data_IF_531431647421
#
_entry.id   IF_531431647421
#
_cell.length_a   1.000
_cell.length_b   1.000
_cell.length_c   1.000
_cell.angle_alpha   90.00
_cell.angle_beta   90.00
_cell.angle_gamma   90.00
#
_symmetry.space_group_name_H-M   'P 1'
#
loop_
_entity.id
_entity.type
_entity.pdbx_description
1 polymer ?
#
# COMPACT_ATOMS: atom_id res chain seq x y z
N UNK A 1 14.51 4.86 16.28
CA UNK A 1 13.91 4.23 14.77
C UNK A 1 14.25 3.17 14.05
N UNK A 2 13.93 1.99 13.97
CA UNK A 2 14.80 1.02 13.40
C UNK A 2 14.25 0.92 12.05
N UNK A 3 15.84 0.98 11.01
CA UNK A 3 15.33 0.79 9.38
C UNK A 3 15.42 -0.29 8.86
N UNK A 4 14.66 -1.06 7.89
CA UNK A 4 14.69 -1.64 7.02
C UNK A 4 15.51 -1.39 5.49
N UNK A 5 16.20 -2.32 5.07
CA UNK A 5 16.44 -1.93 3.13
C UNK A 5 15.42 -2.68 2.19
N UNK A 6 15.42 -3.71 2.87
CA UNK A 6 13.99 -4.81 2.35
C UNK A 6 13.05 -4.99 3.37
N UNK A 7 11.62 -4.61 2.85
CA UNK A 7 10.43 -4.71 3.28
C UNK A 7 10.13 -6.13 3.14
N UNK A 8 10.75 -7.15 2.59
CA UNK A 8 10.54 -8.55 2.48
C UNK A 8 11.00 -9.68 2.99
N UNK A 9 12.07 -8.65 3.71
CA UNK A 9 13.57 -9.85 4.49
C UNK A 9 12.56 -10.15 6.09
N UNK A 10 13.49 -11.22 6.24
CA UNK A 10 13.11 -11.95 7.24
C UNK A 10 13.10 -11.41 8.52
N UNK A 11 13.59 -10.28 8.56
CA UNK A 11 13.91 -9.37 9.99
C UNK A 11 12.92 -8.49 9.56
N UNK A 12 11.89 -8.13 8.37
CA UNK A 12 10.77 -7.29 8.35
C UNK A 12 9.34 -8.20 8.52
N UNK A 13 9.72 -9.91 8.40
CA UNK A 13 8.71 -10.38 8.82
C UNK A 13 8.66 -10.87 10.32
N UNK A 14 9.86 -10.86 11.13
CA UNK A 14 9.92 -10.67 12.77
C UNK A 14 8.70 -9.38 12.81
N UNK A 15 9.03 -8.58 12.31
CA UNK A 15 8.38 -7.00 12.97
C UNK A 15 7.08 -7.25 12.29
N UNK A 16 6.48 -7.57 11.24
CA UNK A 16 4.96 -7.72 10.99
C UNK A 16 4.35 -9.13 11.64
N UNK A 17 5.01 -10.53 12.26
CA UNK A 17 4.42 -11.30 13.04
C UNK A 17 3.95 -10.41 14.47
N UNK A 18 4.64 -9.48 15.14
CA UNK A 18 4.41 -8.71 15.95
C UNK A 18 3.46 -7.86 15.80
N UNK A 19 3.10 -7.25 14.56
CA UNK A 19 2.06 -6.53 14.72
C UNK A 19 0.75 -7.01 14.18
N UNK A 20 0.62 -7.98 13.41
CA UNK A 20 -0.56 -8.68 12.82
C UNK A 20 -1.01 -9.85 13.89
N UNK A 21 -1.48 -9.37 14.90
CA UNK A 21 -1.92 -10.90 15.76
C UNK A 21 -3.33 -11.03 15.66
N UNK A 22 -3.55 -12.49 16.23
CA UNK A 22 -5.02 -13.10 16.09
C UNK A 22 -5.84 -12.45 17.11
N UNK A 23 -5.57 -11.39 18.19
CA UNK A 23 -6.49 -10.64 18.73
C UNK A 23 -6.96 -9.60 18.52
N UNK A 24 -6.50 -9.15 17.25
CA UNK A 24 -6.74 -8.13 16.65
C UNK A 24 -7.00 -8.24 15.44
N UNK A 25 -7.20 -9.27 14.87
CA UNK A 25 -8.38 -10.07 13.62
C UNK A 25 -8.05 -11.83 13.58
N UNK A 26 -8.89 -12.91 13.79
CA UNK A 26 -8.96 -13.83 14.19
C UNK A 26 -8.45 -14.39 12.53
N UNK A 27 -7.98 -13.64 11.47
CA UNK A 27 -8.06 -13.74 10.02
C UNK A 27 -6.64 -14.19 10.01
N UNK A 28 -6.12 -13.20 10.57
CA UNK A 28 -4.22 -13.99 10.85
C UNK A 28 -3.95 -15.31 11.56
N UNK A 29 -4.79 -15.81 12.04
CA UNK A 29 -5.00 -17.44 12.42
C UNK A 29 -4.69 -18.07 11.60
N UNK A 30 -5.19 -18.37 9.75
CA UNK A 30 -4.99 -18.58 8.45
C UNK A 30 -4.05 -18.44 8.21
N UNK A 31 -2.72 -17.91 8.44
CA UNK A 31 -1.44 -17.60 7.69
C UNK A 31 -0.29 -18.05 9.11
N UNK A 32 0.47 -18.43 8.13
CA UNK A 32 1.75 -18.84 8.45
C UNK A 32 3.07 -18.12 8.66
N UNK A 33 3.00 -17.25 9.43
CA UNK A 33 3.91 -16.37 9.96
C UNK A 33 5.14 -16.91 10.36
N UNK A 34 5.52 -17.88 10.97
CA UNK A 34 6.39 -19.11 11.30
C UNK A 34 6.95 -19.72 10.27
N UNK A 35 6.48 -19.87 8.90
CA UNK A 35 7.27 -20.58 7.54
C UNK A 35 6.90 -19.94 6.30
N UNK A 36 7.45 -18.03 6.61
CA UNK A 36 7.54 -17.37 5.27
C UNK A 36 8.25 -18.42 4.03
N UNK A 37 7.74 -18.30 3.07
CA UNK A 37 8.25 -18.61 2.11
C UNK A 37 8.70 -17.59 0.69
N UNK A 38 10.19 -18.25 -0.41
CA UNK A 38 9.12 -17.55 -1.56
C UNK A 38 8.46 -18.53 -2.45
N UNK A 39 7.89 -17.59 -3.79
CA UNK A 39 7.31 -18.62 -4.18
C UNK A 39 7.55 -19.05 -5.19
N UNK A 40 9.61 -19.71 -5.45
CA UNK A 40 9.78 -21.10 -5.50
C UNK A 40 9.90 -22.01 -4.76
N UNK A 41 9.79 -21.51 -3.17
CA UNK A 41 9.81 -22.50 -1.83
C UNK A 41 8.71 -23.13 -1.82
N UNK A 42 7.50 -22.40 -2.49
CA UNK A 42 6.11 -22.95 -2.10
C UNK A 42 5.71 -23.54 -3.07
N UNK A 43 6.16 -23.82 -4.78
CA UNK A 43 5.60 -24.62 -5.81
C UNK A 43 6.42 -24.55 -6.68
N UNK A 44 7.82 -24.39 -6.91
CA UNK A 44 8.80 -24.64 -8.03
C UNK A 44 8.72 -23.61 -8.95
N UNK A 45 7.65 -22.70 -9.21
CA UNK A 45 7.70 -22.07 -10.73
C UNK A 45 7.76 -20.88 -10.65
N UNK A 46 8.30 -19.77 -9.65
CA UNK A 46 9.11 -18.46 -9.73
C UNK A 46 10.00 -18.29 -8.77
N UNK A 47 11.21 -18.11 -9.55
CA UNK A 47 12.57 -18.09 -9.05
C UNK A 47 12.73 -16.19 -8.78
N UNK A 48 11.71 -16.44 -7.46
CA UNK A 48 11.69 -15.01 -6.72
C UNK A 48 12.34 -15.20 -5.32
N UNK A 49 13.10 -14.03 -5.26
CA UNK A 49 14.04 -13.54 -3.48
C UNK A 49 13.26 -13.29 -2.27
N UNK A 50 11.86 -12.64 -2.50
CA UNK A 50 10.96 -11.93 -1.89
C UNK A 50 10.09 -13.14 -0.68
N UNK A 51 10.02 -13.31 0.36
CA UNK A 51 10.10 -13.83 1.07
C UNK A 51 8.05 -13.50 1.11
N UNK A 52 7.27 -14.05 1.26
CA UNK A 52 5.80 -13.80 1.33
C UNK A 52 5.23 -15.06 2.72
N UNK A 53 4.14 -14.06 3.07
CA UNK A 53 2.84 -15.18 3.93
C UNK A 53 2.30 -15.58 3.55
N UNK A 54 2.25 -16.77 3.66
CA UNK A 54 0.88 -18.16 2.71
C UNK A 54 -0.05 -17.91 3.74
N UNK A 55 -1.10 -18.83 3.19
CA UNK A 55 -1.95 -19.42 3.77
C UNK A 55 -1.47 -20.76 4.54
N UNK A 56 -1.78 -21.30 5.30
CA UNK A 56 -1.52 -22.56 6.15
C UNK A 56 -1.75 -23.73 5.11
N UNK A 57 -0.98 -24.34 5.21
CA UNK A 57 -1.73 -25.71 3.96
C UNK A 57 -3.23 -26.42 4.32
N UNK A 58 -3.44 -26.07 5.79
CA UNK A 58 -4.58 -27.03 6.19
C UNK A 58 -5.56 -25.47 6.34
N UNK A 59 -5.56 -24.56 5.96
CA UNK A 59 -6.67 -23.22 6.43
C UNK A 59 -7.51 -23.54 5.55
N UNK A 60 -8.88 -23.13 6.28
CA UNK A 60 -9.97 -22.61 5.95
C UNK A 60 -10.20 -22.10 4.75
N UNK A 61 -9.34 -20.75 4.71
CA UNK A 61 -9.88 -19.59 3.67
C UNK A 61 -9.38 -20.35 2.30
N UNK A 62 -9.04 -21.49 2.27
CA UNK A 62 -7.86 -21.88 1.11
C UNK A 62 -9.26 -22.18 0.05
N UNK A 63 -10.44 -22.80 0.31
CA UNK A 63 -11.33 -22.09 -1.10
C UNK A 63 -11.69 -21.30 -1.00
N UNK A 64 -11.67 -20.04 -0.53
CA UNK A 64 -12.37 -18.72 -1.02
C UNK A 64 -11.01 -17.74 -1.38
N UNK A 65 -10.16 -17.98 -0.99
CA UNK A 65 -8.84 -16.89 -1.45
C UNK A 65 -8.14 -18.17 -2.23
N UNK A 66 -8.01 -19.15 -2.46
CA UNK A 66 -7.23 -19.79 -3.45
C UNK A 66 -5.59 -20.19 -2.43
N UNK A 67 -5.33 -21.84 -3.04
CA UNK A 67 -4.10 -21.87 -2.05
C UNK A 67 -3.06 -21.30 -2.41
N UNK A 68 -2.82 -20.43 -3.38
CA UNK A 68 -1.74 -19.04 -3.34
C UNK A 68 -1.93 -18.20 -2.82
N UNK A 69 -3.04 -18.45 -1.83
CA UNK A 69 -3.19 -16.17 -1.24
C UNK A 69 -1.98 -16.03 -0.20
N UNK A 70 -1.64 -14.52 -0.49
CA UNK A 70 -0.42 -14.19 0.39
C UNK A 70 -0.53 -13.01 0.40
N UNK A 71 0.54 -12.78 1.55
CA UNK A 71 0.84 -11.59 1.18
C UNK A 71 1.99 -11.37 1.25
N UNK A 72 2.78 -9.69 1.14
CA UNK A 72 4.15 -9.48 1.01
C UNK A 72 3.87 -8.36 1.70
N UNK A 73 5.58 -7.78 1.99
CA UNK A 73 6.10 -6.29 2.62
C UNK A 73 5.58 -5.65 1.53
N UNK A 74 5.09 -4.51 2.32
CA UNK A 74 5.00 -2.92 1.47
C UNK A 74 4.98 -1.84 1.75
N UNK A 75 5.36 -0.71 1.54
CA UNK A 75 6.54 0.23 1.78
C UNK A 75 4.79 1.13 1.15
N UNK A 76 4.56 1.92 2.90
CA UNK A 76 2.91 2.58 2.63
C UNK A 76 3.38 3.88 1.61
N UNK A 77 4.17 4.89 1.85
CA UNK A 77 5.02 5.93 1.05
C UNK A 77 6.32 5.75 0.60
N UNK A 78 6.06 5.94 -0.85
CA UNK A 78 7.51 5.01 -1.87
C UNK A 78 7.95 6.27 -1.72
N UNK A 79 8.48 7.22 -1.19
CA UNK A 79 9.44 8.38 -1.38
C UNK A 79 10.86 7.53 -1.64
N UNK A 80 11.42 6.86 -1.87
CA UNK A 80 12.25 6.17 -2.61
C UNK A 80 12.23 6.22 -4.21
N UNK A 81 11.34 5.73 -4.71
CA UNK A 81 11.51 5.93 -5.90
C UNK A 81 10.41 7.41 -6.38
N UNK A 82 9.49 7.82 -6.21
CA UNK A 82 9.21 8.77 -6.05
C UNK A 82 9.14 10.38 -5.85
N UNK A 83 10.59 10.30 -5.37
CA UNK A 83 11.32 11.53 -4.88
C UNK A 83 11.96 12.01 -5.69
N UNK A 84 12.68 11.73 -6.37
CA UNK A 84 12.93 12.79 -7.78
C UNK A 84 11.25 13.25 -8.82
N UNK A 85 10.33 12.37 -8.85
CA UNK A 85 9.48 13.00 -9.46
C UNK A 85 8.62 14.47 -8.61
N UNK A 86 8.61 13.66 -7.36
CA UNK A 86 7.87 15.06 -6.61
C UNK A 86 9.19 16.33 -6.30
N UNK A 87 10.67 16.12 -6.01
CA UNK A 87 11.70 16.81 -6.19
C UNK A 87 11.67 17.73 -7.87
N UNK A 88 11.56 17.53 -8.72
CA UNK A 88 11.23 18.23 -10.10
C UNK A 88 10.17 19.12 -9.89
N UNK A 89 8.94 18.76 -9.17
CA UNK A 89 8.05 19.45 -8.74
C UNK A 89 7.91 20.77 -8.00
N UNK A 90 9.06 20.47 -7.18
CA UNK A 90 9.74 21.34 -5.81
C UNK A 90 10.80 22.33 -6.96
N UNK A 91 11.62 22.21 -7.60
CA UNK A 91 12.94 22.67 -8.18
C UNK A 91 12.29 23.56 -9.14
N UNK A 92 10.92 23.28 -10.05
CA UNK A 92 10.37 23.82 -11.19
C UNK A 92 9.39 25.45 -10.29
N UNK A 93 9.18 24.88 -9.24
CA UNK A 93 8.56 26.20 -8.49
C UNK A 93 9.53 27.31 -8.19
N UNK A 94 8.38 28.30 -8.56
CA UNK A 94 9.31 29.65 -8.13
C UNK A 94 8.97 30.39 -6.65
N UNK A 95 8.34 29.47 -5.69
CA UNK A 95 7.51 29.59 -4.47
C UNK A 95 8.91 29.76 -3.57
N UNK A 96 8.59 31.15 -2.73
CA UNK A 96 9.56 31.42 -1.33
C UNK A 96 9.83 29.99 -0.39
N UNK A 97 9.06 29.17 -0.24
CA UNK A 97 8.78 27.95 0.38
C UNK A 97 9.54 26.66 0.09
N UNK A 98 10.57 26.89 -1.25
CA UNK A 98 11.21 25.81 -1.72
C UNK A 98 12.41 25.34 -1.07
N UNK A 99 12.54 25.76 -0.24
CA UNK A 99 13.89 25.39 0.63
C UNK A 99 12.96 24.17 1.88
N UNK A 100 11.91 24.57 2.77
CA UNK A 100 11.38 23.99 3.46
C UNK A 100 10.67 22.73 2.78
N UNK A 101 10.15 23.06 1.87
CA UNK A 101 9.38 21.80 1.05
C UNK A 101 9.95 20.53 0.79
N UNK A 102 11.41 21.50 0.34
CA UNK A 102 12.53 20.28 -0.36
C UNK A 102 12.97 19.56 1.08
N UNK A 103 12.98 20.37 2.55
CA UNK A 103 13.44 19.24 3.59
C UNK A 103 12.71 18.54 4.31
N UNK A 104 11.14 18.83 3.75
CA UNK A 104 10.00 17.71 4.32
C UNK A 104 10.60 16.46 3.41
N UNK A 105 10.56 16.70 2.23
CA UNK A 105 10.77 15.69 1.05
C UNK A 105 11.79 14.84 1.40
N UNK A 106 13.30 15.91 1.86
CA UNK A 106 14.06 14.39 2.21
C UNK A 106 13.78 13.78 3.77
N UNK A 107 13.31 14.90 4.09
CA UNK A 107 13.16 13.49 5.74
C UNK A 107 11.78 12.60 5.81
N UNK A 108 10.91 12.85 4.38
CA UNK A 108 9.98 11.64 3.80
C UNK A 108 10.93 10.47 3.34
N UNK A 109 11.93 11.05 2.54
CA UNK A 109 12.69 10.03 1.88
C UNK A 109 13.36 9.01 3.09
N UNK A 110 14.04 9.79 4.08
CA UNK A 110 14.91 8.88 5.31
C UNK A 110 13.95 7.93 5.93
N UNK A 111 12.76 8.55 6.06
CA UNK A 111 11.63 7.62 6.58
C UNK A 111 10.70 6.53 5.67
N UNK A 112 10.91 6.97 4.71
CA UNK A 112 10.72 5.57 4.05
C UNK A 112 11.35 4.03 4.45
N UNK A 113 12.54 3.74 4.96
CA UNK A 113 13.39 3.23 4.94
C UNK A 113 12.41 2.23 6.87
N UNK A 114 11.71 3.16 7.36
CA UNK A 114 11.32 3.22 8.72
C UNK A 114 10.08 1.87 8.72
N UNK A 115 10.49 1.44 10.30
CA UNK A 115 9.18 0.49 10.48
C UNK A 115 7.79 1.13 10.40
N UNK A 116 7.98 2.50 10.66
CA UNK A 116 6.49 3.26 10.64
C UNK A 116 6.05 3.08 9.11
N UNK A 117 7.06 2.94 8.36
CA UNK A 117 6.14 2.93 6.85
C UNK A 117 6.08 1.49 6.11
N UNK A 118 6.34 0.65 7.25
CA UNK A 118 6.34 -1.13 6.63
C UNK A 118 4.51 -1.58 7.09
N UNK A 119 4.28 -2.20 6.04
CA UNK A 119 2.84 -2.96 6.10
C UNK A 119 2.67 -4.26 5.35
N UNK A 120 1.84 -4.94 5.63
CA UNK A 120 1.65 -6.05 4.62
C UNK A 120 0.59 -5.54 3.79
N UNK A 121 0.45 -6.51 2.21
CA UNK A 121 -0.93 -6.20 1.63
C UNK A 121 -0.61 -7.62 0.99
N UNK A 122 -2.20 -8.09 0.21
CA UNK A 122 -2.05 -8.84 -0.62
C UNK A 122 -1.62 -8.58 -1.77
N UNK A 123 -0.51 -9.80 -2.07
CA UNK A 123 0.55 -10.23 -3.39
C UNK A 123 -0.78 -10.73 -4.39
N UNK A 124 -1.99 -11.38 -3.80
CA UNK A 124 -2.76 -11.94 -4.59
C UNK A 124 -3.68 -10.93 -4.91
N UNK A 125 -4.14 -10.84 -5.66
CA UNK A 125 -4.85 -9.54 -6.52
C UNK A 125 -4.15 -8.50 -6.93
N UNK A 126 -2.77 -7.95 -6.86
CA UNK A 126 -1.74 -7.17 -7.19
C UNK A 126 -1.93 -6.01 -6.71
N UNK A 127 -2.59 -5.69 -5.49
CA UNK A 127 -3.01 -4.20 -4.93
C UNK A 127 -1.69 -3.20 -5.12
N UNK A 128 -0.33 -3.95 -4.57
CA UNK A 128 0.60 -3.03 -5.01
C UNK A 128 0.70 -2.73 -6.54
N UNK A 129 0.71 -3.20 -7.32
CA UNK A 129 0.36 -2.89 -8.92
C UNK A 129 -0.53 -1.55 -8.64
N UNK A 130 -1.79 -2.35 -8.44
CA UNK A 130 -2.76 -1.00 -8.81
C UNK A 130 -2.34 0.21 -8.31
N UNK A 131 -1.79 -0.11 -6.71
CA UNK A 131 -1.63 1.35 -6.16
C UNK A 131 -0.64 2.38 -7.17
N UNK A 132 0.43 1.12 -7.57
CA UNK A 132 1.68 1.91 -8.44
C UNK A 132 1.00 2.41 -9.68
N UNK A 133 0.45 1.66 -10.56
CA UNK A 133 -0.20 2.00 -11.75
C UNK A 133 -1.58 3.10 -11.39
N UNK A 134 -1.82 4.07 -10.51
CA UNK A 134 -2.96 5.07 -10.72
C UNK A 134 -2.37 6.12 -10.82
N UNK A 135 -3.07 6.91 -12.42
CA UNK A 135 -2.68 8.31 -11.93
C UNK A 135 -3.96 9.29 -12.03
N UNK A 136 -3.72 10.44 -12.35
CA UNK A 136 -4.84 11.57 -12.52
C UNK A 136 -4.78 12.06 -14.04
N UNK A 137 -6.04 12.12 -14.82
CA UNK A 137 -6.78 12.45 -16.03
C UNK A 137 -7.96 13.32 -15.93
N UNK A 138 -7.90 14.37 -16.34
CA UNK A 138 -9.05 15.37 -16.27
C UNK A 138 -9.74 15.31 -14.96
N UNK A 139 -8.65 15.28 -13.89
CA UNK A 139 -9.42 15.42 -12.76
C UNK A 139 -10.06 14.17 -12.07
N UNK A 140 -9.74 13.24 -12.95
CA UNK A 140 -10.24 11.75 -12.33
C UNK A 140 -8.79 10.96 -12.00
N UNK A 141 -9.31 9.76 -11.51
CA UNK A 141 -8.60 8.28 -10.68
C UNK A 141 -8.54 8.25 -12.40
N UNK A 142 -7.51 7.11 -12.43
CA UNK A 142 -7.68 6.24 -13.67
C UNK A 142 -6.54 5.16 -13.33
N UNK A 143 -6.50 4.05 -13.68
CA UNK A 143 -6.03 2.91 -13.86
C UNK A 143 -5.00 2.76 -15.50
N UNK A 144 -3.71 2.24 -15.23
CA UNK A 144 -3.18 2.25 -16.71
C UNK A 144 -1.89 0.90 -16.03
N UNK A 145 -2.19 0.10 -17.01
CA UNK A 145 -1.28 -0.91 -16.96
C UNK A 145 0.31 -0.50 -17.39
N UNK A 146 0.33 0.06 -18.38
CA UNK A 146 1.60 0.99 -18.92
C UNK A 146 2.01 1.86 -17.81
N UNK A 147 3.28 2.33 -18.41
CA UNK A 147 3.99 3.10 -16.84
C UNK A 147 3.49 4.61 -18.27
N UNK A 148 2.98 5.71 -17.24
CA UNK A 148 3.09 7.12 -17.87
C UNK A 148 3.83 8.13 -17.01
N UNK A 149 5.14 8.14 -18.13
CA UNK A 149 6.26 9.23 -17.41
C UNK A 149 5.41 10.37 -16.15
N UNK A 150 6.18 10.54 -15.39
CA UNK A 150 5.56 11.37 -13.77
C UNK A 150 4.01 11.14 -13.91
N UNK A 151 3.35 10.75 -13.56
CA UNK A 151 1.75 10.39 -13.90
C UNK A 151 1.61 9.58 -12.84
N UNK A 152 2.62 8.36 -12.82
CA UNK A 152 1.98 7.30 -11.67
C UNK A 152 2.94 7.39 -10.56
N UNK A 153 2.47 7.78 -9.75
CA UNK A 153 2.92 8.91 -8.15
C UNK A 153 3.05 7.56 -7.05
N UNK A 154 2.41 6.24 -7.23
CA UNK A 154 2.13 5.13 -6.72
C UNK A 154 1.94 5.96 -5.03
N UNK A 155 0.89 6.66 -5.07
CA UNK A 155 0.20 6.99 -3.68
C UNK A 155 -0.52 6.52 -2.47
N UNK A 156 -0.30 6.23 -1.39
CA UNK A 156 -1.33 5.88 -0.82
C UNK A 156 -2.62 6.18 -0.54
N UNK A 157 -2.71 7.46 -0.25
CA UNK A 157 -4.08 8.12 -0.45
C UNK A 157 -4.73 8.12 -1.62
N UNK A 158 -4.41 8.22 -2.54
CA UNK A 158 -5.24 8.02 -4.05
C UNK A 158 -5.20 6.52 -3.76
N UNK A 159 -4.55 5.37 -3.89
CA UNK A 159 -5.27 4.14 -3.17
C UNK A 159 -5.93 3.75 -2.48
N UNK A 160 -6.10 4.37 -1.09
CA UNK A 160 -7.51 4.27 -0.42
C UNK A 160 -8.75 5.12 -1.16
N UNK A 161 -8.13 6.59 -1.76
CA UNK A 161 -10.06 6.77 -2.04
C UNK A 161 -10.78 5.96 -3.16
N UNK A 162 -9.61 4.77 -3.88
CA UNK A 162 -10.31 4.01 -4.91
C UNK A 162 -11.08 3.01 -4.01
N UNK A 163 -10.16 2.18 -3.01
CA UNK A 163 -10.89 1.56 -1.95
C UNK A 163 -12.05 1.97 -1.35
N UNK A 164 -12.45 3.22 -0.55
CA UNK A 164 -13.51 4.24 -0.46
C UNK A 164 -14.30 3.98 -1.52
N UNK A 165 -14.09 4.30 -3.10
CA UNK A 165 -15.33 3.97 -3.75
C UNK A 165 -15.59 2.35 -3.81
N UNK A 166 -14.57 1.52 -3.94
CA UNK A 166 -14.91 0.05 -4.12
C UNK A 166 -16.33 -0.17 -2.96
N UNK A 167 -15.83 -0.02 -1.04
CA UNK A 167 -17.02 0.64 -0.34
C UNK A 167 -18.00 0.53 -0.42
N UNK A 168 -18.11 2.37 -0.87
CA UNK A 168 -18.97 2.94 -0.90
C UNK A 168 -19.94 3.03 -2.15
N UNK A 169 -19.40 3.24 -3.25
CA UNK A 169 -19.05 3.70 -4.94
C UNK A 169 -19.66 2.72 -5.79
N UNK A 170 -19.39 1.36 -5.39
CA UNK A 170 -19.35 0.61 -6.22
C UNK A 170 -18.78 0.55 -7.58
N UNK A 171 -17.40 1.07 -7.52
CA UNK A 171 -16.17 1.19 -8.33
C UNK A 171 -15.05 0.05 -8.38
N UNK A 172 -15.28 -1.09 -9.42
CA UNK A 172 -14.39 -1.75 -9.79
C UNK A 172 -12.73 -1.13 -9.90
N UNK A 173 -12.50 -0.05 -9.41
CA UNK A 173 -10.61 0.40 -9.91
C UNK A 173 -9.57 -0.07 -9.30
N UNK A 174 -9.86 -0.81 -8.11
CA UNK A 174 -9.68 -1.60 -6.89
C UNK A 174 -9.13 -2.92 -7.60
N UNK A 175 -9.79 -3.66 -8.79
CA UNK A 175 -9.85 -4.79 -8.99
C UNK A 175 -8.99 -4.72 -10.63
N UNK A 176 -8.37 -3.70 -11.30
CA UNK A 176 -8.37 -3.22 -12.57
C UNK A 176 -7.14 -4.27 -12.67
N UNK A 177 -5.96 -4.52 -11.42
CA UNK A 177 -4.87 -5.70 -12.29
C UNK A 177 -5.22 -6.76 -12.25
N UNK A 178 -6.08 -7.63 -12.29
CA UNK A 178 -6.65 -8.10 -11.90
C UNK A 178 -8.45 -9.00 -12.61
N UNK A 179 -8.67 -8.04 -13.37
CA UNK A 179 -10.15 -7.67 -13.94
C UNK A 179 -9.79 -8.74 -15.27
N UNK A 180 -11.03 -9.47 -14.96
CA UNK A 180 -10.84 -11.16 -15.91
C UNK A 180 -9.61 -12.13 -15.70
N UNK A 181 -9.21 -12.15 -14.69
CA UNK A 181 -8.62 -13.26 -14.38
C UNK A 181 -8.98 -13.95 -13.43
N UNK A 182 -8.84 -15.10 -12.68
CA UNK A 182 -8.85 -15.88 -11.48
C UNK A 182 -8.53 -15.41 -10.17
N UNK A 183 -7.26 -14.47 -10.20
CA UNK A 183 -7.49 -13.71 -9.11
C UNK A 183 -8.34 -12.33 -8.79
N UNK A 184 -9.05 -12.06 -9.63
CA UNK A 184 -10.10 -11.01 -8.86
C UNK A 184 -11.20 -11.73 -8.24
N UNK A 185 -11.39 -12.79 -8.39
CA UNK A 185 -12.72 -13.62 -7.71
C UNK A 185 -11.97 -13.81 -5.85
N UNK A 186 -10.52 -14.22 -6.00
CA UNK A 186 -9.59 -14.15 -5.11
C UNK A 186 -9.74 -13.10 -3.71
N UNK A 187 -9.31 -11.51 -5.01
CA UNK A 187 -9.38 -10.68 -4.30
C UNK A 187 -10.74 -9.83 -3.80
N UNK A 188 -12.17 -10.15 -4.39
CA UNK A 188 -12.79 -9.58 -4.18
C UNK A 188 -13.47 -10.38 -2.83
N UNK A 189 -13.14 -11.59 -2.87
CA UNK A 189 -13.77 -12.59 -1.25
C UNK A 189 -12.68 -12.18 -0.37
N UNK A 190 -11.43 -11.47 -0.65
CA UNK A 190 -10.70 -11.06 0.58
C UNK A 190 -11.34 -9.74 0.91
N UNK A 191 -11.63 -8.88 0.00
CA UNK A 191 -12.42 -7.63 0.47
C UNK A 191 -13.73 -7.88 0.65
N UNK A 192 -14.66 -8.77 0.85
CA UNK A 192 -15.85 -8.76 1.26
C UNK A 192 -15.28 -9.32 3.12
N UNK A 193 -14.33 -9.33 3.75
CA UNK A 193 -13.91 -9.76 4.86
C UNK A 193 -13.31 -8.39 5.69
N UNK A 194 -14.42 -7.37 5.36
CA UNK A 194 -14.10 -6.04 6.02
C UNK A 194 -15.25 -5.45 5.69
N UNK A 195 -15.87 -4.90 6.68
CA UNK A 195 -16.98 -4.16 6.79
C UNK A 195 -17.29 -2.68 6.09
N UNK A 196 -15.80 -1.63 5.99
CA UNK A 196 -15.92 -0.43 4.94
C UNK A 196 -14.41 0.05 5.04
N UNK A 197 -14.09 0.99 4.65
CA UNK A 197 -12.84 1.48 4.52
C UNK A 197 -12.34 1.52 6.18
N UNK A 198 -12.98 1.93 6.83
CA UNK A 198 -11.60 1.95 7.99
C UNK A 198 -11.58 0.80 8.79
N UNK A 199 -12.26 -0.23 8.60
CA UNK A 199 -12.22 -1.57 8.81
C UNK A 199 -10.88 -2.06 8.11
N UNK A 200 -10.96 -1.72 6.86
CA UNK A 200 -10.13 -2.40 5.86
C UNK A 200 -8.55 -1.46 6.35
N UNK A 201 -8.23 -0.37 7.02
CA UNK A 201 -7.17 0.81 6.89
C UNK A 201 -6.66 0.51 8.60
N UNK A 202 -7.38 0.00 9.62
CA UNK A 202 -7.33 -0.52 10.68
C UNK A 202 -6.58 -1.43 10.58
N UNK A 203 -7.23 -2.70 9.96
CA UNK A 203 -7.02 -3.52 9.75
C UNK A 203 -5.49 -3.85 9.26
N UNK A 204 -5.10 -3.82 8.05
CA UNK A 204 -4.44 -3.20 7.04
C UNK A 204 -3.00 -2.42 7.23
N UNK A 205 -3.41 -1.14 7.37
CA UNK A 205 -2.23 0.00 7.87
C UNK A 205 -2.46 -0.17 9.09
N UNK A 206 -3.05 -0.39 10.34
CA UNK A 206 -2.86 -0.06 11.40
C UNK A 206 -2.77 0.84 11.77
N UNK A 207 -4.07 1.83 11.46
CA UNK A 207 -4.08 3.16 11.57
C UNK A 207 -6.00 3.22 12.16
N UNK A 208 -5.89 3.22 13.06
CA UNK A 208 -7.39 3.79 13.94
C UNK A 208 -7.67 4.91 14.34
N UNK A 209 -7.79 5.93 13.43
CA UNK A 209 -8.25 7.60 13.37
C UNK A 209 -8.86 7.78 12.08
N UNK A 210 -10.27 7.51 12.64
CA UNK A 210 -10.99 8.31 11.51
C UNK A 210 -10.94 9.59 10.85
N UNK A 211 -10.93 10.78 11.69
CA UNK A 211 -10.66 12.24 10.59
C UNK A 211 -9.30 12.17 9.93
N UNK A 212 -8.47 11.27 10.32
CA UNK A 212 -7.17 11.06 9.77
C UNK A 212 -7.21 10.15 8.33
N UNK A 213 -8.35 9.44 8.43
CA UNK A 213 -8.89 8.34 7.47
C UNK A 213 -9.68 9.37 6.29
N UNK A 214 -9.98 9.84 7.18
CA UNK A 214 -11.19 11.16 5.97
C UNK A 214 -10.50 11.59 5.08
N UNK A 215 -9.36 12.45 6.09
CA UNK A 215 -8.22 13.24 5.54
C UNK A 215 -7.39 12.96 4.17
N UNK A 216 -7.03 11.30 4.36
CA UNK A 216 -6.15 10.59 3.53
C UNK A 216 -6.89 10.44 2.23
N UNK A 217 -8.27 9.62 2.87
CA UNK A 217 -9.53 9.91 1.32
C UNK A 217 -9.21 10.88 0.39
N UNK A 218 -9.87 12.19 1.42
CA UNK A 218 -9.83 13.30 0.77
C UNK A 218 -8.75 13.86 -0.13
N UNK A 219 -7.84 13.72 0.46
CA UNK A 219 -6.12 13.98 -0.48
C UNK A 219 -6.44 13.00 -1.60
N UNK A 220 -6.15 12.12 -1.54
CA UNK A 220 -5.88 10.64 -3.03
C UNK A 220 -6.70 11.21 -3.55
N UNK A 221 -7.78 11.98 -3.73
CA UNK A 221 -8.99 12.50 -4.60
C UNK A 221 -8.32 14.20 -5.47
N UNK A 222 -6.67 14.80 -4.76
CA UNK A 222 -6.32 15.36 -5.38
C UNK A 222 -5.01 15.38 -6.43
N UNK A 223 -4.89 15.66 -7.28
CA UNK A 223 -3.90 15.35 -8.31
C UNK A 223 -2.27 15.82 -7.40
N UNK A 224 -1.15 15.81 -7.70
CA UNK A 224 0.15 16.61 -6.96
C UNK A 224 0.56 17.24 -8.31
N UNK A 225 0.54 18.57 -8.60
CA UNK A 225 0.63 19.67 -9.88
C UNK A 225 1.54 20.24 -9.60
N UNK A 226 1.93 20.95 -7.98
CA UNK A 226 2.52 21.97 -7.71
C UNK A 226 3.36 21.72 -6.29
N UNK A 227 3.85 22.64 -5.98
CA UNK A 227 4.69 22.83 -4.58
C UNK A 227 3.66 22.58 -3.12
N UNK A 228 2.70 23.06 -3.46
CA UNK A 228 1.82 23.32 -2.08
C UNK A 228 1.35 21.65 -2.76
N UNK A 229 0.81 20.78 -3.22
CA UNK A 229 0.56 19.78 -2.95
C UNK A 229 1.75 18.55 -2.81
N UNK A 230 2.99 18.75 -3.20
CA UNK A 230 3.89 18.19 -2.53
C UNK A 230 4.05 18.03 -0.88
N UNK A 231 3.63 19.44 -0.53
CA UNK A 231 4.42 19.77 0.35
C UNK A 231 2.99 19.35 1.51
N UNK A 232 1.53 18.81 0.85
CA UNK A 232 0.23 18.45 1.49
C UNK A 232 1.01 17.01 1.48
N UNK A 233 0.97 16.09 0.82
CA UNK A 233 1.11 15.53 0.58
C UNK A 233 2.41 14.42 1.28
N UNK A 234 3.13 15.21 1.42
CA UNK A 234 4.78 15.48 3.03
C UNK A 234 4.00 14.76 4.22
N UNK A 235 3.49 16.28 4.13
CA UNK A 235 2.80 16.33 5.49
C UNK A 235 1.97 15.74 6.14
N UNK A 236 1.26 15.00 4.80
CA UNK A 236 0.13 13.66 5.51
C UNK A 236 1.04 12.42 5.46
N UNK A 237 2.29 12.04 5.21
CA UNK A 237 3.15 11.17 5.62
C UNK A 237 3.91 11.14 6.96
N UNK A 238 4.00 12.26 7.61
CA UNK A 238 4.72 12.69 8.54
C UNK A 238 3.66 12.28 9.40
N UNK A 239 2.18 12.70 9.26
CA UNK A 239 1.51 12.60 10.26
C UNK A 239 0.77 10.55 10.13
N UNK A 240 0.78 10.24 9.24
CA UNK A 240 0.42 8.79 9.30
C UNK A 240 1.61 8.40 9.86
N UNK A 241 2.95 8.60 9.79
CA UNK A 241 3.95 7.39 10.74
C UNK A 241 4.24 8.20 12.25
N UNK A 242 3.46 9.60 12.82
CA UNK A 242 2.92 9.43 14.23
C UNK A 242 2.13 8.91 14.67
N UNK A 243 0.96 8.47 14.15
CA UNK A 243 -0.30 7.61 14.48
C UNK A 243 0.14 5.88 14.68
N UNK A 244 1.02 5.79 13.94
CA UNK A 244 1.87 4.68 14.12
C UNK A 244 3.29 4.07 15.13
#
# INVERSE_FOLDING_TARGET
MKKYEDDSSKEAWEFYKNQYTSSDWNFWNEFDFDNIKTRYQKDGKFNNSRYLLWLKDNSKLTEELGSLFSFGGERVFNFKTQYYNLRNIVESSYSNNKEYVMSLLKECKEFHYSEKNLVILPTTGGLNNVKGSLYFDGGNINYSSQQISGKQLDRLDTFLAIVDDYFNKKSDLILSYTKGKPNEKCLENFLKNFKNIYDFIDKIYRVNNEEFINKLICNGRKSIENINDVERYCLLAKEYWKLK
#
